data_IF_726344839973
#
_entry.id   IF_726344839973
#
_cell.length_a   1.000
_cell.length_b   1.000
_cell.length_c   1.000
_cell.angle_alpha   90.00
_cell.angle_beta   90.00
_cell.angle_gamma   90.00
#
_symmetry.space_group_name_H-M   'P 1'
#
loop_
_entity.id
_entity.type
_entity.pdbx_description
1 polymer ?
#
# COMPACT_ATOMS: atom_id res chain seq x y z
N UNK A 1 5.66 -15.94 3.90
CA UNK A 1 5.69 -17.26 2.59
C UNK A 1 4.74 -16.04 1.85
N UNK A 2 5.54 -16.10 0.42
CA UNK A 2 5.31 -15.09 -0.35
C UNK A 2 4.13 -15.83 -1.79
N UNK A 3 3.43 -14.65 -1.47
CA UNK A 3 2.07 -15.22 -2.51
C UNK A 3 2.52 -15.43 -4.30
N UNK A 4 1.79 -16.35 -4.73
CA UNK A 4 2.03 -16.28 -5.95
C UNK A 4 0.83 -15.34 -7.18
N UNK A 5 1.17 -14.08 -7.75
CA UNK A 5 0.96 -13.80 -8.56
C UNK A 5 1.18 -13.81 -9.80
N UNK A 6 1.04 -14.77 -11.11
CA UNK A 6 1.79 -14.45 -12.34
C UNK A 6 3.28 -14.68 -12.12
N UNK A 7 3.79 -16.34 -11.45
CA UNK A 7 4.83 -16.63 -11.44
C UNK A 7 6.13 -15.61 -10.86
N UNK A 8 5.88 -14.50 -10.04
CA UNK A 8 6.69 -13.79 -9.44
C UNK A 8 6.02 -14.33 -7.76
N UNK A 9 7.23 -14.33 -6.88
CA UNK A 9 7.65 -13.84 -5.62
C UNK A 9 6.81 -12.48 -5.07
N UNK A 10 5.45 -13.15 -4.77
CA UNK A 10 4.98 -11.41 -4.04
C UNK A 10 5.28 -11.57 -2.18
N UNK A 11 6.32 -10.43 -2.64
CA UNK A 11 6.73 -9.57 -1.12
C UNK A 11 5.77 -9.33 -0.56
N UNK A 12 5.63 -8.93 0.86
CA UNK A 12 4.97 -8.64 1.58
C UNK A 12 3.95 -7.55 1.31
N UNK A 13 2.51 -7.45 1.02
CA UNK A 13 2.01 -6.32 0.29
C UNK A 13 2.09 -4.59 1.16
N UNK A 14 2.80 -4.42 2.90
CA UNK A 14 3.03 -3.43 2.95
C UNK A 14 4.22 -2.43 2.80
N UNK A 15 3.72 -1.17 2.87
CA UNK A 15 4.45 -0.45 2.36
C UNK A 15 5.78 -0.04 3.49
N UNK A 16 6.80 -0.92 3.30
CA UNK A 16 7.73 -0.90 4.04
C UNK A 16 9.03 -0.72 3.00
N UNK A 17 10.12 0.25 3.67
CA UNK A 17 11.21 0.97 3.25
C UNK A 17 12.39 -0.91 2.66
N UNK A 18 12.40 -1.72 3.80
CA UNK A 18 12.93 -2.47 3.84
C UNK A 18 13.12 -3.74 2.77
N UNK A 19 11.58 -3.76 2.22
CA UNK A 19 11.01 -4.71 1.36
C UNK A 19 12.23 -3.87 -0.12
N UNK A 20 12.22 -2.55 -0.26
CA UNK A 20 12.85 -1.89 -1.37
C UNK A 20 13.81 -1.63 -1.17
N UNK A 21 14.53 -2.19 0.00
CA UNK A 21 16.28 -2.00 0.56
C UNK A 21 16.34 -3.49 -0.32
N UNK A 22 15.87 -4.61 -0.32
CA UNK A 22 16.40 -6.24 -0.27
C UNK A 22 16.22 -5.98 -1.98
N UNK A 23 15.19 -5.44 -2.29
CA UNK A 23 14.83 -5.65 -3.98
C UNK A 23 16.30 -4.66 -4.65
N UNK A 24 16.60 -3.49 -4.38
CA UNK A 24 17.95 -3.35 -4.80
C UNK A 24 19.31 -3.35 -4.49
N UNK A 25 19.07 -4.23 -3.53
CA UNK A 25 20.01 -4.91 -3.19
C UNK A 25 20.31 -6.10 -3.86
N UNK A 26 19.57 -6.88 -4.35
CA UNK A 26 19.25 -8.30 -5.07
C UNK A 26 18.95 -7.99 -6.76
N UNK A 27 19.32 -7.07 -7.28
CA UNK A 27 18.80 -6.69 -8.33
C UNK A 27 17.34 -7.24 -8.70
N UNK A 28 16.75 -6.84 -7.90
CA UNK A 28 15.38 -7.47 -8.13
C UNK A 28 14.50 -6.08 -8.84
N UNK A 29 13.86 -6.13 -9.72
CA UNK A 29 12.67 -4.70 -10.00
C UNK A 29 12.08 -4.84 -9.03
N UNK A 30 11.98 -3.54 -8.62
CA UNK A 30 11.54 -2.87 -7.69
C UNK A 30 10.32 -1.66 -8.43
N UNK A 31 9.18 -1.89 -7.99
CA UNK A 31 8.00 -0.77 -8.36
C UNK A 31 7.59 0.20 -7.04
N UNK A 32 7.51 1.02 -6.97
CA UNK A 32 7.56 2.24 -5.56
C UNK A 32 5.88 2.76 -6.38
N UNK A 33 3.87 2.21 -5.98
CA UNK A 33 3.50 3.15 -6.05
C UNK A 33 3.62 4.61 -5.25
N UNK A 34 3.33 5.50 -5.89
CA UNK A 34 2.99 7.08 -5.25
C UNK A 34 1.36 7.30 -5.42
N UNK A 35 0.77 7.91 -4.28
CA UNK A 35 -0.74 8.29 -3.92
C UNK A 35 -0.96 9.76 -3.74
N UNK A 36 -1.66 10.61 -4.35
CA UNK A 36 -2.01 11.79 -3.35
C UNK A 36 -2.00 11.61 -1.68
N UNK A 37 -1.20 12.30 -0.63
CA UNK A 37 -0.99 11.80 0.24
C UNK A 37 -2.11 11.86 1.26
N UNK A 38 -3.29 13.00 0.79
CA UNK A 38 -4.67 13.02 1.43
C UNK A 38 -5.31 11.65 0.88
N UNK A 39 -5.88 11.63 0.35
CA UNK A 39 -5.90 9.94 -0.64
C UNK A 39 -5.60 8.86 0.18
N UNK A 40 -4.36 8.45 -0.35
CA UNK A 40 -3.53 7.83 0.72
C UNK A 40 -3.81 7.41 2.29
N UNK A 41 -3.67 8.67 2.97
CA UNK A 41 -3.79 8.51 4.36
C UNK A 41 -4.47 8.89 5.01
N UNK A 42 -5.98 9.17 4.26
CA UNK A 42 -7.25 8.81 4.30
C UNK A 42 -7.53 7.43 3.75
N UNK A 43 -7.58 6.75 3.20
CA UNK A 43 -7.10 5.27 2.46
C UNK A 43 -7.07 4.29 3.96
N UNK A 44 -5.47 4.86 3.92
CA UNK A 44 -5.12 3.82 5.43
C UNK A 44 -5.46 3.81 6.99
N UNK A 45 -6.02 5.26 7.26
CA UNK A 45 -6.46 5.80 8.52
C UNK A 45 -8.03 4.74 8.53
N UNK A 46 -8.46 5.08 7.55
CA UNK A 46 -9.84 4.20 7.47
C UNK A 46 -9.67 2.74 7.29
N UNK A 47 -8.83 2.12 6.91
CA UNK A 47 -8.56 0.52 6.81
C UNK A 47 -8.14 0.30 8.17
N UNK A 48 -7.11 0.98 8.55
CA UNK A 48 -6.60 0.39 9.78
C UNK A 48 -7.49 0.63 11.08
N UNK A 49 -8.77 1.09 11.15
CA UNK A 49 -9.70 1.70 11.85
C UNK A 49 -9.12 2.13 12.82
N UNK A 50 -7.87 2.89 12.99
CA UNK A 50 -7.28 4.17 14.13
C UNK A 50 -8.09 4.70 13.45
N UNK A 51 -8.31 6.17 14.67
CA UNK A 51 -8.37 7.58 14.00
C UNK A 51 -6.85 8.28 14.00
N UNK A 52 -5.81 7.44 14.29
CA UNK A 52 -3.84 8.05 14.42
C UNK A 52 -3.68 8.43 12.97
N UNK A 53 -4.31 9.93 12.87
CA UNK A 53 -3.58 10.39 11.45
C UNK A 53 -2.54 11.02 11.89
N UNK A 54 -1.99 11.38 12.70
CA UNK A 54 -0.55 11.88 13.24
C UNK A 54 0.14 10.78 12.54
N UNK A 55 0.07 8.88 13.03
CA UNK A 55 1.22 8.39 12.93
C UNK A 55 1.24 7.85 11.01
N UNK A 56 -0.16 8.24 10.89
CA UNK A 56 -0.11 7.80 9.41
C UNK A 56 0.59 8.83 8.42
N UNK A 57 0.96 10.22 8.74
CA UNK A 57 1.36 11.60 7.85
C UNK A 57 2.55 11.07 8.21
N UNK A 58 3.20 10.33 9.24
CA UNK A 58 4.64 10.51 9.90
C UNK A 58 5.38 8.72 8.66
N UNK A 59 4.21 8.09 8.61
CA UNK A 59 4.60 6.90 8.55
C UNK A 59 4.69 7.37 6.39
N UNK A 60 3.59 7.85 5.77
CA UNK A 60 3.89 8.33 4.28
C UNK A 60 4.86 9.40 4.07
N UNK A 61 5.41 10.40 5.26
CA UNK A 61 6.58 11.03 5.31
C UNK A 61 7.81 10.24 5.21
N UNK A 62 7.74 9.43 6.35
CA UNK A 62 8.90 8.80 6.25
C UNK A 62 9.46 7.72 5.62
N UNK A 63 8.13 7.73 4.75
CA UNK A 63 8.72 6.25 3.56
C UNK A 63 8.97 7.04 2.44
N UNK A 64 8.36 7.98 1.80
CA UNK A 64 8.95 8.59 0.46
C UNK A 64 10.31 9.65 0.99
N UNK A 65 10.38 10.09 1.87
CA UNK A 65 11.93 11.06 2.57
C UNK A 65 12.66 9.49 2.13
N UNK A 66 12.42 8.15 2.59
CA UNK A 66 13.51 7.14 2.49
C UNK A 66 13.59 7.20 0.82
N UNK A 67 12.29 6.95 -0.22
CA UNK A 67 12.53 6.85 -1.48
C UNK A 67 12.93 7.55 -2.16
N UNK A 68 12.77 8.83 -1.73
CA UNK A 68 13.58 10.02 -2.69
C UNK A 68 14.69 9.78 -3.01
N UNK A 69 15.94 9.72 -2.15
CA UNK A 69 17.20 10.11 -2.53
C UNK A 69 17.82 8.27 -3.64
N UNK A 70 16.51 7.38 -3.56
CA UNK A 70 16.66 5.89 -4.23
C UNK A 70 15.98 5.88 -5.68
N UNK A 71 15.10 7.20 -6.16
CA UNK A 71 14.41 7.26 -6.51
C UNK A 71 14.83 6.67 -8.41
N UNK A 72 16.25 6.79 -8.88
CA UNK A 72 16.60 6.36 -10.03
C UNK A 72 16.84 5.12 -10.20
N UNK A 73 16.70 4.54 -8.57
CA UNK A 73 16.73 3.02 -8.76
C UNK A 73 15.55 2.28 -8.60
N UNK A 74 14.28 3.07 -8.54
CA UNK A 74 12.99 2.52 -8.71
C UNK A 74 12.23 2.65 -9.81
N UNK A 75 10.96 1.94 -10.10
CA UNK A 75 9.79 2.25 -11.16
C UNK A 75 8.93 3.30 -10.03
N UNK A 76 9.13 4.82 -10.34
CA UNK A 76 7.52 5.43 -9.45
C UNK A 76 6.65 5.07 -10.11
N UNK A 77 5.52 4.51 -9.59
CA UNK A 77 4.46 4.68 -9.97
C UNK A 77 2.94 5.51 -9.79
N UNK A 78 2.37 6.27 -10.20
CA UNK A 78 1.28 7.02 -9.87
C UNK A 78 0.15 6.13 -9.76
N UNK A 79 -0.44 6.43 -8.70
CA UNK A 79 -1.81 5.21 -8.29
C UNK A 79 -3.13 5.28 -9.53
N UNK A 80 -3.26 6.58 -9.84
CA UNK A 80 -3.65 6.84 -11.45
C UNK A 80 -3.65 5.90 -12.56
N UNK A 81 -2.58 5.72 -12.77
CA UNK A 81 -1.83 5.32 -13.86
C UNK A 81 -1.67 3.58 -13.89
N UNK A 82 -1.54 3.16 -12.48
CA UNK A 82 -1.79 1.76 -11.94
C UNK A 82 -3.12 1.13 -11.75
N UNK A 83 -4.33 2.15 -11.70
CA UNK A 83 -5.63 1.57 -11.77
C UNK A 83 -5.99 1.81 -13.71
N UNK A 84 -5.33 2.78 -14.18
CA UNK A 84 -6.34 3.14 -15.33
C UNK A 84 -5.44 2.48 -16.84
N UNK A 85 -3.92 2.49 -16.57
CA UNK A 85 -2.50 2.19 -17.76
C UNK A 85 -2.06 1.17 -17.00
N UNK A 86 -2.27 0.29 -16.62
CA UNK A 86 -1.06 -0.85 -15.86
C UNK A 86 0.43 -1.10 -16.77
N UNK A 87 -0.19 -1.21 -18.22
CA UNK A 87 0.72 -1.73 -19.14
C UNK A 87 1.93 -0.40 -19.46
N UNK A 88 1.75 0.42 -19.00
CA UNK A 88 2.16 1.54 -18.87
C UNK A 88 3.81 0.99 -17.77
N UNK A 89 3.34 0.92 -16.53
CA UNK A 89 4.13 0.43 -15.55
C UNK A 89 4.91 -0.45 -15.90
N UNK A 90 4.37 -1.81 -16.11
CA UNK A 90 5.24 -2.89 -17.10
C UNK A 90 5.66 -2.42 -17.93
N UNK A 91 5.96 -1.85 -19.00
CA UNK A 91 6.91 -1.25 -19.67
C UNK A 91 7.96 -0.45 -19.30
N UNK A 92 7.88 0.44 -18.26
CA UNK A 92 9.10 1.38 -17.86
C UNK A 92 9.84 -0.06 -16.80
N UNK A 93 8.87 -0.88 -16.29
CA UNK A 93 9.75 -2.13 -15.89
C UNK A 93 10.65 -2.86 -16.24
N UNK A 94 10.29 -3.37 -17.59
CA UNK A 94 10.92 -4.06 -18.73
C UNK A 94 12.26 -2.98 -19.15
N UNK A 95 12.13 -1.39 -19.53
CA UNK A 95 13.08 -0.62 -20.31
C UNK A 95 13.84 -0.15 -18.76
N UNK A 96 13.93 -0.49 -17.36
CA UNK A 96 14.58 0.07 -16.21
C UNK A 96 15.28 -1.17 -16.05
N UNK A 97 14.91 -2.52 -16.14
CA UNK A 97 15.57 -3.28 -15.14
C UNK A 97 15.80 -4.44 -16.33
N UNK A 98 16.17 -4.52 -17.82
CA UNK A 98 15.65 -5.28 -18.79
C UNK A 98 15.34 -6.56 -18.84
N UNK A 99 13.57 -6.43 -18.41
CA UNK A 99 12.77 -7.70 -18.10
C UNK A 99 11.93 -7.72 -19.13
N UNK A 100 11.16 -8.74 -19.26
CA UNK A 100 9.91 -9.37 -20.33
C UNK A 100 8.69 -9.47 -20.12
N UNK A 101 8.64 -8.94 -19.08
CA UNK A 101 6.47 -9.35 -18.27
C UNK A 101 5.87 -9.02 -19.54
N UNK A 102 5.24 -9.81 -19.42
CA UNK A 102 4.09 -9.85 -20.30
C UNK A 102 2.98 -8.28 -20.06
N UNK A 103 2.68 -7.70 -21.17
CA UNK A 103 1.19 -6.70 -21.19
C UNK A 103 0.24 -7.73 -20.16
N UNK A 104 -1.02 -6.76 -20.15
CA UNK A 104 -2.43 -7.20 -19.79
C UNK A 104 -3.24 -6.70 -20.56
N UNK A 105 -3.62 -7.44 -21.53
CA UNK A 105 -4.37 -7.75 -22.77
C UNK A 105 -5.73 -7.26 -22.18
N UNK A 106 -6.49 -7.67 -21.26
CA UNK A 106 -8.15 -7.43 -20.32
C UNK A 106 -7.53 -6.90 -18.78
N UNK A 107 -7.53 -5.71 -19.01
CA UNK A 107 -7.09 -5.19 -17.43
C UNK A 107 -8.13 -5.30 -16.38
N UNK A 108 -9.66 -5.08 -17.18
CA UNK A 108 -11.19 -4.70 -16.53
C UNK A 108 -10.96 -6.67 -16.24
N UNK A 109 -11.16 -7.47 -17.08
CA UNK A 109 -11.29 -8.84 -16.79
C UNK A 109 -10.22 -9.38 -15.70
N UNK A 110 -8.81 -8.93 -15.59
CA UNK A 110 -7.82 -9.42 -14.53
C UNK A 110 -8.16 -8.84 -13.27
N UNK A 111 -8.79 -7.49 -13.36
CA UNK A 111 -9.14 -6.83 -11.98
C UNK A 111 -10.75 -7.32 -11.45
N UNK A 112 -11.68 -7.80 -12.34
CA UNK A 112 -12.43 -8.31 -11.90
C UNK A 112 -12.25 -9.85 -11.04
N UNK A 113 -11.21 -10.70 -11.65
CA UNK A 113 -10.85 -12.09 -11.10
C UNK A 113 -10.35 -11.85 -9.64
N UNK A 114 -9.33 -10.67 -9.87
CA UNK A 114 -8.41 -10.16 -8.34
C UNK A 114 -9.43 -10.16 -7.10
N UNK A 115 -10.73 -9.22 -7.71
CA UNK A 115 -11.79 -8.78 -6.59
C UNK A 115 -12.30 -9.95 -6.15
N UNK A 116 -12.64 -10.55 -6.97
CA UNK A 116 -13.43 -12.37 -6.86
C UNK A 116 -12.63 -12.90 -5.85
N UNK A 117 -11.45 -12.97 -6.27
CA UNK A 117 -10.22 -13.64 -5.08
C UNK A 117 -10.02 -13.02 -3.83
N UNK A 118 -10.10 -11.81 -3.83
CA UNK A 118 -9.87 -11.44 -2.42
C UNK A 118 -11.75 -11.79 -2.04
N UNK A 119 -12.81 -11.15 -2.54
CA UNK A 119 -13.83 -11.46 -1.74
C UNK A 119 -13.78 -12.80 -1.20
N UNK A 120 -13.84 -14.18 -2.61
CA UNK A 120 -13.54 -15.24 -1.85
C UNK A 120 -12.37 -15.44 -0.48
N UNK A 121 -11.48 -14.85 -0.52
CA UNK A 121 -10.34 -15.13 0.87
C UNK A 121 -11.10 -14.58 1.75
N UNK A 122 -11.78 -13.44 1.56
CA UNK A 122 -12.32 -12.81 2.83
C UNK A 122 -13.56 -12.67 3.45
N UNK A 123 -14.37 -12.97 2.99
CA UNK A 123 -15.79 -13.22 3.00
C UNK A 123 -15.62 -15.36 3.56
N UNK A 124 -14.80 -16.25 3.05
CA UNK A 124 -15.05 -17.62 3.76
C UNK A 124 -13.81 -18.29 4.37
N UNK A 125 -13.89 -16.92 5.74
CA UNK A 125 -13.50 -17.79 7.07
C UNK A 125 -14.76 -17.64 8.30
N UNK A 126 -15.29 -18.26 7.87
CA UNK A 126 -16.74 -18.36 8.70
C UNK A 126 -16.45 -17.71 10.06
N UNK A 127 -17.44 -17.21 10.91
CA UNK A 127 -17.65 -17.10 12.37
C UNK A 127 -17.32 -18.02 13.45
N UNK A 128 -17.30 -19.14 12.73
CA UNK A 128 -17.22 -20.73 13.26
C UNK A 128 -15.54 -21.04 14.05
N UNK A 129 -14.84 -20.20 13.14
CA UNK A 129 -13.19 -20.34 13.76
C UNK A 129 -12.54 -19.22 13.93
N UNK A 130 -12.37 -18.63 15.17
CA UNK A 130 -12.15 -16.96 15.65
C UNK A 130 -11.05 -17.24 15.31
N UNK A 131 -10.23 -17.28 14.31
CA UNK A 131 -8.77 -16.78 13.92
C UNK A 131 -8.69 -16.33 12.41
N UNK A 132 -8.73 -14.65 12.42
CA UNK A 132 -8.77 -14.17 11.52
C UNK A 132 -6.73 -14.57 11.19
N UNK A 133 -6.26 -14.69 9.93
CA UNK A 133 -4.55 -15.41 9.88
C UNK A 133 -4.15 -14.14 9.47
N UNK A 134 -4.55 -12.85 9.47
CA UNK A 134 -4.25 -11.81 9.16
C UNK A 134 -4.39 -10.52 10.14
N UNK A 135 -2.69 -11.03 10.97
CA UNK A 135 -2.69 -9.78 12.07
C UNK A 135 -1.22 -9.31 11.52
N UNK A 136 -0.91 -8.15 10.78
CA UNK A 136 0.51 -7.31 10.28
C UNK A 136 1.89 -7.97 10.84
N UNK A 137 2.12 -9.27 10.93
CA UNK A 137 3.68 -9.50 11.00
C UNK A 137 4.65 -8.69 11.25
N UNK A 138 4.49 -7.47 10.60
CA UNK A 138 5.78 -6.78 10.00
C UNK A 138 6.01 -5.46 11.65
N UNK A 139 4.53 -4.84 12.40
CA UNK A 139 4.85 -4.17 13.51
C UNK A 139 5.31 -5.08 14.56
N UNK A 140 5.56 -6.89 14.28
CA UNK A 140 6.70 -7.02 15.47
C UNK A 140 8.25 -7.16 15.30
N UNK A 141 8.56 -6.37 14.22
CA UNK A 141 9.88 -6.81 13.97
C UNK A 141 10.81 -5.93 13.84
N UNK A 142 10.27 -4.51 13.61
CA UNK A 142 11.03 -3.43 12.39
C UNK A 142 11.08 -2.54 13.14
N UNK A 143 10.94 -2.40 14.76
CA UNK A 143 10.65 -0.69 15.32
C UNK A 143 10.46 -1.37 16.95
N UNK A 144 11.68 -1.17 17.30
CA UNK A 144 11.72 -1.55 19.11
C UNK A 144 11.81 -0.06 19.05
N UNK A 145 10.28 -0.39 19.70
CA UNK A 145 9.54 1.62 20.39
C UNK A 145 8.06 1.40 20.41
N UNK A 146 7.56 0.67 19.38
CA UNK A 146 6.03 1.05 18.93
C UNK A 146 5.14 -0.33 19.04
N UNK A 147 5.16 -0.53 20.02
CA UNK A 147 3.68 -2.13 20.25
C UNK A 147 2.80 -1.93 21.64
N UNK A 148 2.01 -1.40 21.26
CA UNK A 148 0.70 -1.86 21.82
C UNK A 148 1.17 -3.35 22.40
N UNK A 149 0.85 -3.68 23.72
CA UNK A 149 1.10 -5.27 24.11
C UNK A 149 0.18 -6.02 23.01
N UNK A 150 0.44 -7.51 22.92
CA UNK A 150 0.21 -8.31 22.73
C UNK A 150 -1.64 -8.70 23.25
N UNK A 151 -2.17 -7.75 24.38
CA UNK A 151 -3.35 -8.07 25.12
C UNK A 151 -4.33 -7.11 24.49
N UNK A 152 -3.11 -5.48 24.52
CA UNK A 152 -3.70 -4.48 23.55
C UNK A 152 -3.98 -4.53 22.32
N UNK A 153 -3.54 -5.51 21.83
CA UNK A 153 -4.03 -5.88 20.34
C UNK A 153 -5.17 -6.61 20.04
N UNK A 154 -5.12 -7.60 21.30
CA UNK A 154 -6.69 -8.87 21.26
C UNK A 154 -7.59 -8.46 22.17
N UNK A 155 -7.49 -7.08 22.94
CA UNK A 155 -9.11 -5.97 23.26
C UNK A 155 -8.98 -4.82 22.86
N UNK A 156 -8.39 -4.71 21.27
CA UNK A 156 -8.81 -3.37 20.87
C UNK A 156 -10.19 -4.09 19.94
N UNK A 157 -10.89 -3.64 20.33
CA UNK A 157 -12.14 -4.29 19.68
C UNK A 157 -12.32 -4.16 17.70
N UNK A 158 -11.47 -3.65 17.62
CA UNK A 158 -10.87 -3.66 16.00
C UNK A 158 -10.22 -5.32 15.67
N UNK A 159 -11.92 -6.31 14.97
CA UNK A 159 -12.20 -6.94 14.23
C UNK A 159 -12.38 -6.40 12.87
N UNK A 160 -11.43 -6.45 12.32
CA UNK A 160 -11.70 -6.14 10.23
C UNK A 160 -12.65 -7.16 10.27
N UNK A 161 -13.81 -6.19 10.30
CA UNK A 161 -15.20 -6.51 9.43
C UNK A 161 -14.81 -5.73 8.13
N UNK A 162 -15.02 -6.32 6.72
CA UNK A 162 -15.11 -5.85 5.80
C UNK A 162 -15.99 -4.77 6.32
N UNK A 163 -15.60 -3.44 5.82
CA UNK A 163 -17.42 -2.44 5.48
C UNK A 163 -17.56 -2.80 4.12
N UNK A 164 -19.15 -2.66 3.82
CA UNK A 164 -19.21 -2.73 2.23
C UNK A 164 -18.91 -0.87 1.60
N UNK A 165 -18.66 -1.09 0.41
CA UNK A 165 -18.02 -0.35 -0.69
C UNK A 165 -18.89 1.15 -0.36
N UNK A 166 -20.07 1.07 -0.33
CA UNK A 166 -20.60 1.96 -0.48
C UNK A 166 -20.58 3.06 1.25
N UNK A 167 -19.97 2.41 2.61
CA UNK A 167 -20.00 2.90 3.67
C UNK A 167 -18.59 2.70 3.58
N UNK A 168 -17.36 2.58 3.06
CA UNK A 168 -16.30 3.02 3.06
C UNK A 168 -16.02 4.66 2.08
N UNK A 169 -17.22 4.85 0.88
CA UNK A 169 -16.38 6.24 0.81
C UNK A 169 -17.20 7.13 1.50
N UNK A 170 -18.11 6.47 1.88
CA UNK A 170 -18.70 7.93 3.21
C UNK A 170 -17.97 7.60 4.48
N UNK A 171 -17.49 7.03 4.84
CA UNK A 171 -16.52 6.76 6.40
C UNK A 171 -14.81 7.44 5.50
N UNK A 172 -14.45 7.53 4.18
CA UNK A 172 -13.22 7.81 3.96
C UNK A 172 -13.35 9.69 4.32
N UNK A 173 -14.60 10.01 3.63
CA UNK A 173 -15.38 11.43 3.77
C UNK A 173 -15.19 12.31 5.19
N UNK A 174 -15.81 11.41 6.15
CA UNK A 174 -15.75 12.08 7.77
C UNK A 174 -14.02 12.07 7.77
N UNK A 175 -13.06 11.77 7.25
CA UNK A 175 -11.72 11.15 7.59
C UNK A 175 -10.97 12.52 6.79
N UNK A 176 -11.46 12.74 6.03
CA UNK A 176 -10.59 13.49 4.64
C UNK A 176 -10.27 14.77 5.40
N UNK A 177 -11.58 15.65 6.12
CA UNK A 177 -10.95 16.59 6.61
C UNK A 177 -9.81 17.01 8.12
N UNK A 178 -10.03 15.63 8.46
CA UNK A 178 -9.02 15.15 9.47
C UNK A 178 -7.53 15.61 8.85
N UNK A 179 -7.31 15.05 7.76
CA UNK A 179 -5.96 14.60 6.97
C UNK A 179 -5.76 16.03 6.58
N UNK A 180 -7.15 16.66 5.87
CA UNK A 180 -6.37 17.95 5.58
C UNK A 180 -6.01 19.21 5.89
N UNK A 181 -6.48 19.04 7.15
CA UNK A 181 -6.48 19.99 8.13
C UNK A 181 -4.77 19.39 8.88
N UNK A 182 -4.07 18.38 8.85
CA UNK A 182 -3.35 17.74 9.44
C UNK A 182 -1.75 18.77 9.17
N UNK A 183 -1.32 19.12 10.69
CA UNK A 183 -0.07 20.02 10.37
C UNK A 183 0.85 19.80 9.24
N UNK A 184 1.27 18.95 9.12
CA UNK A 184 2.12 18.41 8.04
C UNK A 184 1.74 17.39 6.78
N UNK A 185 0.70 17.97 6.42
CA UNK A 185 0.20 17.85 5.31
C UNK A 185 0.54 18.32 3.61
N UNK A 186 0.59 19.72 4.19
CA UNK A 186 1.68 20.29 3.46
C UNK A 186 2.93 19.93 3.24
N UNK A 187 3.61 19.48 3.91
CA UNK A 187 4.88 19.00 3.58
C UNK A 187 4.95 17.01 2.46
N UNK A 188 3.93 16.68 3.17
CA UNK A 188 3.56 15.32 2.28
C UNK A 188 3.01 15.68 0.79
N UNK A 189 2.33 16.94 0.85
CA UNK A 189 1.92 17.42 -0.33
C UNK A 189 3.14 17.71 -1.14
N UNK A 190 4.12 18.84 -1.03
CA UNK A 190 5.52 19.04 -1.80
C UNK A 190 6.16 18.15 -1.78
N UNK A 191 6.39 16.75 -0.72
CA UNK A 191 6.98 15.55 -1.52
C UNK A 191 6.79 14.77 -2.53
N UNK A 192 4.93 14.79 -2.35
CA UNK A 192 4.43 14.35 -3.88
C UNK A 192 4.38 14.94 -5.18
N UNK A 193 4.90 16.09 -4.71
CA UNK A 193 4.68 16.72 -6.20
C UNK A 193 6.19 17.19 -6.79
N UNK A 194 6.95 16.71 -5.51
CA UNK A 194 8.36 17.10 -6.19
C UNK A 194 9.08 15.51 -6.32
N UNK A 195 8.53 14.60 -6.21
CA UNK A 195 8.68 13.09 -6.73
C UNK A 195 7.34 12.65 -7.97
N UNK A 196 6.57 13.19 -8.23
CA UNK A 196 5.46 13.27 -9.46
C UNK A 196 5.66 14.21 -10.44
N UNK A 197 6.49 15.58 -10.14
CA UNK A 197 7.35 16.09 -11.33
C UNK A 197 7.96 15.58 -12.08
N UNK A 198 9.15 14.31 -11.85
CA UNK A 198 9.71 14.00 -12.67
C UNK A 198 9.04 13.37 -13.51
N UNK A 199 9.36 12.99 -15.13
CA UNK A 199 8.61 12.07 -15.82
C UNK A 199 9.30 10.19 -15.33
N UNK A 200 7.83 9.62 -15.34
CA UNK A 200 7.96 8.77 -14.86
C UNK A 200 9.66 7.68 -15.83
N UNK A 201 9.92 7.16 -14.91
CA UNK A 201 11.54 6.76 -15.10
C UNK A 201 11.91 5.30 -13.96
#
# INVERSE_FOLDING_TARGET
>A
MFHKANDAHLGHHTHCTGQIARALRYGIPAVVPIRNPVDAITSSVFALGNKDVDSEVYRYLAFYRWVEPRIDSVVLAPFETIITDFNQVIRLVNEKYGTEFNYIDDLEGATEQIRRYFDDLFDNRSEKEGRLKWAPAVVRDALPGFLFSMEEQKNSALRWKPIPVPGREEGKKELEPLVSNHKYIGQAQALYDHLTSRPMT
#
